data_IF_590550023837
#
_entry.id   IF_590550023837
#
_cell.length_a   1.000
_cell.length_b   1.000
_cell.length_c   1.000
_cell.angle_alpha   90.00
_cell.angle_beta   90.00
_cell.angle_gamma   90.00
#
_symmetry.space_group_name_H-M   'P 1'
#
loop_
_entity.id
_entity.type
_entity.pdbx_description
1 polymer ?
#
# COMPACT_ATOMS: atom_id res chain seq x y z
N UNK A 1 23.93 7.10 -29.73
CA UNK A 1 24.79 6.47 -29.12
C UNK A 1 25.09 4.82 -29.04
N UNK A 2 26.15 4.45 -28.84
CA UNK A 2 25.88 2.86 -28.66
C UNK A 2 26.08 2.56 -27.17
N UNK A 3 25.90 1.68 -26.82
CA UNK A 3 26.36 1.05 -25.09
C UNK A 3 27.80 1.52 -24.51
N UNK A 4 28.64 0.56 -25.50
CA UNK A 4 30.24 0.90 -25.66
C UNK A 4 30.73 2.17 -25.74
N UNK A 5 29.96 2.63 -26.62
CA UNK A 5 30.74 4.18 -26.57
C UNK A 5 30.78 5.04 -26.02
N UNK A 6 29.60 5.15 -24.82
CA UNK A 6 28.94 5.93 -23.71
C UNK A 6 29.82 5.15 -22.65
N UNK A 7 30.30 4.14 -22.38
CA UNK A 7 30.88 3.63 -21.25
C UNK A 7 32.45 4.02 -21.43
N UNK A 8 33.21 4.19 -22.86
CA UNK A 8 34.46 4.31 -23.04
C UNK A 8 34.41 6.12 -22.64
N UNK A 9 33.72 6.76 -23.44
CA UNK A 9 33.50 8.38 -22.67
C UNK A 9 33.39 8.43 -21.25
N UNK A 10 32.68 7.73 -20.74
CA UNK A 10 32.90 7.57 -18.96
C UNK A 10 33.76 7.45 -18.58
N UNK A 11 34.32 6.32 -18.86
CA UNK A 11 35.78 5.68 -18.05
C UNK A 11 36.78 6.90 -18.25
N UNK A 12 36.73 6.82 -19.60
CA UNK A 12 38.20 8.30 -20.03
C UNK A 12 38.00 10.13 -19.48
N UNK A 13 36.85 10.15 -18.97
CA UNK A 13 36.39 11.52 -18.54
C UNK A 13 36.60 11.02 -16.74
N UNK A 14 36.53 9.60 -15.50
CA UNK A 14 36.94 9.36 -14.21
C UNK A 14 38.12 9.51 -14.12
N UNK A 15 39.16 8.86 -15.16
CA UNK A 15 40.59 7.95 -15.70
C UNK A 15 41.14 9.51 -15.59
N UNK A 16 40.87 11.01 -15.86
CA UNK A 16 41.61 12.44 -16.12
C UNK A 16 41.10 12.84 -14.92
N UNK A 17 39.79 12.49 -13.65
CA UNK A 17 39.81 12.91 -12.53
C UNK A 17 41.20 12.65 -11.78
N UNK A 18 41.88 11.64 -12.20
CA UNK A 18 42.68 10.81 -10.87
C UNK A 18 42.09 10.18 -9.73
N UNK A 19 40.92 9.39 -9.62
CA UNK A 19 40.18 9.06 -9.09
C UNK A 19 40.63 7.20 -9.04
N UNK A 20 41.36 6.96 -9.37
CA UNK A 20 41.32 5.54 -9.23
C UNK A 20 40.60 4.45 -8.70
N UNK A 21 40.25 4.81 -7.79
CA UNK A 21 39.23 3.93 -7.02
C UNK A 21 37.43 4.48 -7.11
N UNK A 22 37.03 4.94 -8.23
CA UNK A 22 35.71 5.47 -8.09
C UNK A 22 34.74 3.77 -8.89
N UNK A 23 33.70 3.32 -8.11
CA UNK A 23 33.01 2.39 -9.18
C UNK A 23 31.82 3.17 -9.79
N UNK A 24 31.23 3.13 -11.02
CA UNK A 24 30.59 4.29 -11.94
C UNK A 24 29.53 3.23 -11.98
N UNK A 25 28.25 2.92 -11.31
CA UNK A 25 26.64 1.95 -11.57
C UNK A 25 26.43 2.59 -12.74
N UNK A 26 26.01 2.29 -13.50
CA UNK A 26 24.82 2.24 -15.04
C UNK A 26 23.89 1.83 -15.08
N UNK A 27 22.59 2.59 -14.24
CA UNK A 27 21.57 2.11 -14.05
C UNK A 27 20.33 2.81 -15.34
N UNK A 28 19.96 1.67 -16.52
CA UNK A 28 18.83 2.26 -17.12
C UNK A 28 17.83 1.47 -16.58
N UNK A 29 17.54 2.84 -15.64
CA UNK A 29 15.71 2.61 -15.31
C UNK A 29 14.76 2.40 -16.34
N UNK A 30 13.81 1.19 -15.96
CA UNK A 30 12.69 1.37 -17.16
C UNK A 30 12.16 2.27 -16.89
N UNK A 31 11.28 3.02 -18.20
CA UNK A 31 10.43 4.09 -18.11
C UNK A 31 9.12 3.48 -16.86
N UNK A 32 8.68 4.34 -16.82
CA UNK A 32 7.71 4.06 -15.73
C UNK A 32 6.48 4.76 -16.62
N UNK A 33 5.05 3.32 -16.63
CA UNK A 33 3.87 4.37 -17.49
C UNK A 33 3.80 6.00 -16.68
N UNK A 34 3.33 6.64 -17.56
CA UNK A 34 3.02 8.16 -17.04
C UNK A 34 1.14 8.03 -16.95
N UNK A 35 0.64 8.27 -15.83
CA UNK A 35 -0.58 8.53 -15.64
C UNK A 35 -1.06 9.71 -15.88
N UNK A 36 -2.68 10.49 -16.17
CA UNK A 36 -2.65 11.33 -16.21
C UNK A 36 -3.90 11.65 -15.05
N UNK A 37 -4.57 10.45 -14.72
CA UNK A 37 -5.49 10.07 -13.84
C UNK A 37 -5.02 9.76 -12.51
N UNK A 38 -5.41 10.04 -11.46
CA UNK A 38 -5.28 9.30 -10.23
C UNK A 38 -5.54 7.51 -10.41
N UNK A 39 -5.00 7.07 -9.62
CA UNK A 39 -5.21 5.30 -9.53
C UNK A 39 -4.76 4.58 -8.61
N UNK A 40 -5.01 3.44 -8.14
CA UNK A 40 -5.01 3.13 -7.01
C UNK A 40 -4.95 1.56 -7.53
N UNK A 41 -4.10 0.47 -6.61
CA UNK A 41 -3.69 -0.73 -7.03
C UNK A 41 -4.78 -1.50 -6.10
N UNK A 42 -5.30 -2.16 -6.62
CA UNK A 42 -5.52 -3.66 -5.78
C UNK A 42 -5.86 -4.72 -5.88
N UNK A 43 -5.18 -5.27 -4.68
CA UNK A 43 -5.10 -6.89 -4.65
C UNK A 43 -6.25 -7.36 -4.75
N UNK A 44 -6.85 -8.09 -5.89
CA UNK A 44 -8.01 -8.59 -6.15
C UNK A 44 -8.84 -9.54 -5.36
N UNK A 45 -7.55 -10.85 -5.23
CA UNK A 45 -8.34 -11.80 -4.33
C UNK A 45 -8.69 -11.26 -2.93
N UNK A 46 -7.16 -10.72 -2.08
CA UNK A 46 -7.77 -10.40 -0.61
C UNK A 46 -8.85 -9.71 -0.44
N UNK A 47 -9.06 -8.53 -1.58
CA UNK A 47 -10.24 -7.50 -1.17
C UNK A 47 -12.15 -8.28 -1.60
N UNK A 48 -11.74 -9.24 -2.55
CA UNK A 48 -12.72 -9.69 -3.15
C UNK A 48 -13.13 -10.84 -2.00
N UNK A 49 -12.25 -11.77 -1.06
CA UNK A 49 -12.55 -12.61 -0.58
C UNK A 49 -13.24 -11.54 0.93
N UNK A 50 -12.80 -10.63 0.89
CA UNK A 50 -12.97 -9.75 2.33
C UNK A 50 -14.57 -9.34 2.14
N UNK A 51 -14.92 -8.61 0.92
CA UNK A 51 -15.76 -8.46 0.30
C UNK A 51 -17.31 -9.59 0.53
N UNK A 52 -16.83 -10.59 0.13
CA UNK A 52 -17.63 -12.07 -0.03
C UNK A 52 -17.65 -12.39 1.35
N UNK A 53 -16.88 -12.50 2.24
CA UNK A 53 -16.60 -13.15 3.68
C UNK A 53 -17.92 -11.89 4.39
N UNK A 54 -17.71 -10.62 4.18
CA UNK A 54 -18.04 -9.93 5.01
C UNK A 54 -19.70 -9.22 4.38
N UNK A 55 -20.04 -9.94 3.80
CA UNK A 55 -21.43 -9.54 2.58
C UNK A 55 -21.40 -7.91 2.54
N UNK A 56 -20.21 -7.24 2.18
CA UNK A 56 -20.53 -5.96 1.48
C UNK A 56 -21.50 -5.89 0.47
N UNK A 57 -22.18 -4.89 0.78
CA UNK A 57 -23.31 -4.58 -0.12
C UNK A 57 -22.77 -3.13 -0.93
N UNK A 58 -23.80 -3.12 -1.99
CA UNK A 58 -23.72 -2.02 -3.10
C UNK A 58 -22.93 -0.85 -2.58
N UNK A 59 -23.86 -0.24 -1.46
CA UNK A 59 -23.77 0.85 -0.33
C UNK A 59 -22.39 1.13 -0.14
N UNK A 60 -22.00 -0.49 0.46
CA UNK A 60 -20.67 0.08 0.78
C UNK A 60 -19.40 -0.10 -0.17
N UNK A 61 -20.06 -0.57 -0.85
CA UNK A 61 -19.04 -0.65 -2.39
C UNK A 61 -18.86 1.33 -2.61
N UNK A 62 -19.93 2.14 -2.97
CA UNK A 62 -20.16 3.48 -2.90
C UNK A 62 -19.46 3.88 -1.57
N UNK A 63 -19.56 3.84 -0.72
CA UNK A 63 -18.67 4.38 0.32
C UNK A 63 -17.29 4.02 0.06
N UNK A 64 -16.66 2.93 0.11
CA UNK A 64 -15.39 2.64 -0.20
C UNK A 64 -14.86 3.48 -1.73
N UNK A 65 -15.62 3.66 -2.70
CA UNK A 65 -15.20 4.24 -4.22
C UNK A 65 -14.97 5.67 -3.94
N UNK A 66 -16.40 6.13 -2.87
CA UNK A 66 -16.19 7.71 -2.33
C UNK A 66 -14.94 7.88 -1.70
N UNK A 67 -14.69 7.18 -0.39
CA UNK A 67 -13.11 7.50 0.37
C UNK A 67 -12.27 7.15 -0.53
N UNK A 68 -11.62 6.69 -1.28
CA UNK A 68 -11.01 6.13 -2.37
C UNK A 68 -10.12 7.41 -2.80
N UNK A 69 -11.72 8.53 -3.58
CA UNK A 69 -11.16 9.80 -3.89
C UNK A 69 -10.76 10.48 -3.50
N UNK A 70 -10.62 10.41 -2.19
CA UNK A 70 -10.55 11.76 -0.65
C UNK A 70 -8.89 11.21 -0.13
N UNK A 71 -8.72 9.72 -0.27
CA UNK A 71 -7.48 9.40 0.27
C UNK A 71 -6.11 9.70 -0.48
N UNK A 72 -5.51 10.53 0.64
CA UNK A 72 -3.75 11.03 0.25
C UNK A 72 -2.84 9.59 0.51
N UNK A 73 -1.79 10.15 0.04
CA UNK A 73 -0.62 9.39 0.00
C UNK A 73 -0.29 8.84 1.30
N UNK A 74 -0.15 7.48 1.38
CA UNK A 74 -0.10 6.73 2.42
C UNK A 74 -1.66 6.18 3.09
N UNK A 75 -2.17 5.52 2.47
CA UNK A 75 -3.59 5.12 2.22
C UNK A 75 -4.25 6.05 3.40
N UNK A 76 -3.76 7.22 3.85
CA UNK A 76 -5.10 8.19 5.04
C UNK A 76 -6.42 8.72 4.84
N UNK A 77 -7.00 8.11 5.56
CA UNK A 77 -8.54 8.42 5.15
C UNK A 77 -8.64 10.07 6.15
N UNK A 78 -8.83 11.02 5.61
CA UNK A 78 -8.48 12.23 6.39
C UNK A 78 -9.79 12.86 5.50
N UNK A 79 -11.27 12.52 6.18
CA UNK A 79 -12.48 12.75 5.62
C UNK A 79 -13.68 12.45 6.71
N UNK A 80 -14.45 13.16 6.92
CA UNK A 80 -15.62 13.26 7.76
C UNK A 80 -16.58 12.42 7.07
N UNK A 81 -17.54 11.67 8.08
CA UNK A 81 -18.78 11.13 7.33
C UNK A 81 -19.50 11.47 6.46
N UNK A 82 -20.15 12.96 7.17
CA UNK A 82 -20.89 14.19 6.28
C UNK A 82 -20.27 14.12 5.07
N UNK A 83 -18.96 14.79 4.91
CA UNK A 83 -18.75 14.80 3.63
C UNK A 83 -19.10 13.63 2.69
N UNK A 84 -19.02 12.50 2.97
CA UNK A 84 -19.58 11.17 2.17
C UNK A 84 -20.86 11.11 1.75
N UNK A 85 -21.77 11.20 3.21
CA UNK A 85 -23.26 11.72 2.95
C UNK A 85 -23.60 12.77 1.83
N UNK A 86 -23.11 13.97 2.09
CA UNK A 86 -23.51 15.17 1.09
C UNK A 86 -22.82 14.41 -0.46
N UNK A 87 -21.86 13.70 -0.49
CA UNK A 87 -21.78 13.12 -1.85
C UNK A 87 -22.52 12.00 -2.50
N UNK A 88 -23.02 11.64 -1.91
CA UNK A 88 -23.76 10.65 -2.27
C UNK A 88 -25.34 10.58 -2.47
N UNK A 89 -25.61 11.53 -1.42
CA UNK A 89 -26.95 11.95 -0.84
C UNK A 89 -27.51 10.64 -0.37
N UNK A 90 -26.96 10.57 0.28
CA UNK A 90 -27.20 8.97 1.50
C UNK A 90 -27.22 9.22 2.88
N UNK A 91 -28.25 9.26 3.31
CA UNK A 91 -28.23 9.76 5.02
C UNK A 91 -26.86 9.23 5.77
N UNK A 92 -26.77 9.78 6.63
CA UNK A 92 -25.10 9.83 7.91
C UNK A 92 -25.14 8.42 8.25
N UNK A 93 -26.69 7.95 8.72
CA UNK A 93 -26.71 6.89 9.56
C UNK A 93 -26.43 5.27 8.55
N UNK A 94 -26.87 5.39 7.56
CA UNK A 94 -26.66 4.62 6.92
C UNK A 94 -24.94 4.40 6.39
N UNK A 95 -24.30 5.90 6.29
CA UNK A 95 -22.84 6.04 5.76
C UNK A 95 -21.97 5.45 7.06
N UNK A 96 -22.57 5.95 8.41
CA UNK A 96 -21.92 5.51 9.54
C UNK A 96 -21.92 3.72 9.70
N UNK A 97 -23.35 3.19 9.23
CA UNK A 97 -23.26 1.43 8.90
C UNK A 97 -22.15 1.13 7.90
N UNK A 98 -21.91 1.81 6.86
CA UNK A 98 -21.01 1.55 5.79
C UNK A 98 -19.71 1.27 6.90
N UNK A 99 -19.42 2.61 7.18
CA UNK A 99 -17.82 2.42 7.67
C UNK A 99 -17.54 1.57 8.94
N UNK A 100 -18.66 1.07 9.77
CA UNK A 100 -18.79 0.49 10.71
C UNK A 100 -18.14 -1.00 9.89
N UNK A 101 -18.95 -1.57 8.94
CA UNK A 101 -18.63 -2.63 7.81
C UNK A 101 -17.56 -2.89 7.45
N UNK A 102 -16.59 -1.63 6.92
CA UNK A 102 -15.72 -1.77 6.14
C UNK A 102 -14.43 -1.92 7.08
N UNK A 103 -14.93 -1.08 8.58
CA UNK A 103 -13.59 -1.33 9.43
C UNK A 103 -13.69 -3.01 9.74
N UNK A 104 -14.65 -3.47 9.93
CA UNK A 104 -15.11 -5.20 10.74
C UNK A 104 -14.36 -5.99 9.83
N UNK A 105 -14.59 -5.74 8.37
CA UNK A 105 -14.40 -6.16 6.83
C UNK A 105 -12.48 -6.43 6.99
N UNK A 106 -11.77 -5.24 7.85
CA UNK A 106 -10.57 -5.23 7.75
C UNK A 106 -9.91 -4.30 6.61
N UNK A 107 -11.00 -3.72 5.46
CA UNK A 107 -11.09 -2.54 4.97
C UNK A 107 -10.29 -1.29 5.33
N UNK A 108 -11.20 -1.00 5.99
CA UNK A 108 -11.06 -0.13 7.27
C UNK A 108 -9.83 -0.36 8.15
N UNK A 109 -8.88 0.29 8.27
CA UNK A 109 -8.46 0.34 9.92
C UNK A 109 -8.10 1.80 10.23
N UNK A 110 -8.69 1.16 11.85
CA UNK A 110 -8.02 2.24 12.88
C UNK A 110 -6.95 2.00 13.93
N UNK A 111 -5.51 3.08 13.68
CA UNK A 111 -4.68 3.06 14.57
C UNK A 111 -4.92 4.24 15.35
N UNK A 112 -4.76 4.43 16.48
CA UNK A 112 -4.71 5.74 17.50
C UNK A 112 -6.12 6.61 17.52
N UNK A 113 -5.90 7.95 16.46
CA UNK A 113 -6.90 8.60 16.13
C UNK A 113 -7.12 8.54 14.92
N UNK A 114 -6.63 8.24 13.77
CA UNK A 114 -6.28 7.88 12.98
C UNK A 114 -7.09 6.58 11.98
N UNK A 115 -7.66 7.13 10.92
CA UNK A 115 -8.35 6.21 9.88
C UNK A 115 -8.01 5.91 8.43
N UNK A 116 -7.18 4.73 7.94
CA UNK A 116 -6.67 4.04 7.13
C UNK A 116 -7.47 3.38 6.04
N UNK A 117 -6.69 3.66 4.92
CA UNK A 117 -7.25 2.24 3.62
C UNK A 117 -6.28 0.69 4.28
N UNK A 118 -6.25 0.23 4.47
CA UNK A 118 -5.95 -1.56 4.39
C UNK A 118 -4.81 -1.54 2.54
N UNK A 119 -3.20 -1.41 3.31
CA UNK A 119 -2.83 -1.99 2.19
C UNK A 119 -2.77 -3.22 1.36
N UNK A 120 -3.01 -4.07 2.50
CA UNK A 120 -3.47 -5.75 2.00
C UNK A 120 -4.18 -5.40 0.92
N UNK A 121 -5.54 -4.58 1.18
CA UNK A 121 -6.24 -4.55 -0.55
C UNK A 121 -6.29 -3.50 -1.45
N UNK A 122 -5.74 -2.94 -0.90
CA UNK A 122 -5.79 -1.15 -1.99
C UNK A 122 -4.51 -0.64 -1.66
N UNK A 123 -4.15 0.24 -2.74
CA UNK A 123 -2.81 0.99 -1.99
C UNK A 123 -3.10 1.92 -2.94
N UNK A 124 -3.03 3.13 -2.44
CA UNK A 124 -2.43 4.84 -3.01
C UNK A 124 -0.89 4.60 -3.75
N UNK A 125 -0.51 5.09 -5.30
CA UNK A 125 0.76 5.16 -5.70
C UNK A 125 2.02 4.10 -5.29
N UNK A 126 2.98 4.41 -4.75
CA UNK A 126 4.16 3.36 -5.38
C UNK A 126 4.56 2.49 -4.06
N UNK A 127 3.92 1.17 -4.28
CA UNK A 127 4.11 0.14 -3.48
C UNK A 127 5.42 -0.13 -2.65
N UNK A 128 6.67 -0.03 -3.15
CA UNK A 128 7.86 0.34 -2.50
C UNK A 128 8.20 1.47 -1.51
N UNK A 129 7.62 2.36 -1.83
CA UNK A 129 7.36 3.28 -0.87
C UNK A 129 6.51 3.35 0.43
N UNK A 130 4.60 2.55 -0.02
CA UNK A 130 4.13 2.17 0.78
C UNK A 130 4.87 1.32 1.51
N UNK A 131 5.60 0.52 1.96
CA UNK A 131 6.20 0.00 3.08
C UNK A 131 6.20 1.09 4.08
N UNK A 132 6.52 2.09 3.81
CA UNK A 132 7.18 2.61 4.80
C UNK A 132 6.49 3.68 5.92
N UNK A 133 5.16 3.38 5.05
CA UNK A 133 3.66 4.12 5.47
C UNK A 133 3.14 3.76 6.84
N UNK A 134 2.68 4.43 7.61
CA UNK A 134 2.07 4.23 8.91
C UNK A 134 0.64 3.04 8.88
N UNK A 135 0.27 3.63 7.55
CA UNK A 135 -0.89 2.55 7.71
C UNK A 135 -0.37 0.85 6.93
N UNK A 136 0.71 0.68 6.34
CA UNK A 136 1.47 -0.43 6.11
C UNK A 136 2.34 -1.27 7.54
N UNK A 137 3.12 -0.04 8.55
CA UNK A 137 3.56 -0.81 9.40
C UNK A 137 2.67 -1.24 10.54
N UNK A 138 1.41 -0.66 10.19
CA UNK A 138 0.19 -0.83 11.16
C UNK A 138 -0.08 -2.33 10.55
N UNK A 139 -0.53 -2.45 9.51
CA UNK A 139 -1.35 -3.96 9.16
C UNK A 139 0.02 -5.04 9.66
N UNK A 140 1.03 -4.94 9.43
CA UNK A 140 2.62 -5.69 9.70
C UNK A 140 2.35 -6.20 10.88
N UNK A 141 2.26 -4.82 11.38
CA UNK A 141 2.59 -5.11 13.54
C UNK A 141 1.46 -5.82 14.03
N UNK A 142 0.09 -5.87 13.41
CA UNK A 142 -1.31 -6.56 13.77
C UNK A 142 -1.12 -8.23 13.44
N UNK A 143 -0.40 -8.07 12.10
CA UNK A 143 0.13 -9.60 11.43
C UNK A 143 0.95 -10.74 11.95
N UNK A 144 2.28 -9.18 12.44
CA UNK A 144 3.07 -10.37 13.66
C UNK A 144 2.11 -10.65 14.88
N UNK A 145 1.23 -10.37 15.57
CA UNK A 145 0.59 -10.42 16.66
C UNK A 145 0.01 -11.45 16.24
N UNK A 146 -1.23 -11.27 15.47
CA UNK A 146 -1.34 -12.82 14.73
C UNK A 146 -1.05 -14.22 14.25
N UNK A 147 0.11 -13.93 14.10
CA UNK A 147 1.02 -14.83 13.88
C UNK A 147 1.67 -15.59 15.12
N UNK A 148 2.34 -14.66 15.73
CA UNK A 148 2.80 -14.96 16.90
C UNK A 148 1.73 -15.52 18.07
N UNK A 149 0.72 -15.10 17.99
CA UNK A 149 -0.27 -15.96 18.79
C UNK A 149 -0.37 -17.38 18.93
N UNK A 150 -0.50 -18.07 17.69
CA UNK A 150 -0.53 -19.35 17.11
C UNK A 150 0.59 -19.92 16.69
N UNK A 151 1.94 -19.67 16.37
CA UNK A 151 3.09 -19.68 16.18
C UNK A 151 3.43 -20.89 17.07
N UNK A 152 3.73 -21.91 16.69
CA UNK A 152 4.63 -22.78 17.87
C UNK A 152 6.02 -22.31 18.31
N UNK A 153 6.36 -22.86 19.24
CA UNK A 153 7.67 -22.16 20.13
C UNK A 153 8.81 -22.52 19.31
N UNK A 154 8.74 -23.63 18.71
CA UNK A 154 9.96 -24.22 17.76
C UNK A 154 9.97 -23.57 16.44
N UNK A 155 9.18 -22.69 15.95
CA UNK A 155 9.04 -21.83 14.33
C UNK A 155 9.12 -20.47 14.60
N UNK A 156 9.49 -19.62 15.81
CA UNK A 156 9.45 -18.28 16.43
C UNK A 156 10.67 -17.90 15.32
N UNK A 157 11.67 -18.32 14.80
CA UNK A 157 12.54 -18.01 14.00
C UNK A 157 11.81 -17.88 12.48
N UNK A 158 10.58 -18.87 12.04
CA UNK A 158 9.98 -18.52 10.74
C UNK A 158 8.99 -16.77 10.99
N UNK A 159 9.09 -16.26 11.96
CA UNK A 159 8.04 -15.32 12.02
C UNK A 159 7.72 -14.21 11.47
N UNK A 160 9.03 -13.63 11.24
CA UNK A 160 9.55 -12.17 10.19
C UNK A 160 8.97 -12.51 8.59
N UNK A 161 9.27 -13.71 8.20
CA UNK A 161 9.34 -14.43 7.09
C UNK A 161 7.89 -14.25 7.03
N UNK A 162 7.17 -14.83 7.60
CA UNK A 162 5.61 -15.56 7.73
C UNK A 162 4.54 -14.14 7.11
N UNK A 163 4.93 -13.30 8.87
CA UNK A 163 4.82 -12.05 8.60
C UNK A 163 4.29 -11.34 7.55
N UNK A 164 5.71 -11.08 6.87
CA UNK A 164 6.24 -10.73 5.49
C UNK A 164 5.38 -11.09 4.35
N UNK A 165 5.56 -12.57 4.24
CA UNK A 165 4.89 -13.22 3.38
C UNK A 165 2.90 -13.10 2.90
N UNK A 166 2.92 -12.61 4.21
CA UNK A 166 1.27 -13.00 4.52
C UNK A 166 0.99 -11.35 4.34
N UNK A 167 2.11 -10.13 3.38
CA UNK A 167 1.54 -8.98 3.06
C UNK A 167 0.98 -8.89 1.79
N UNK A 168 0.19 -8.42 0.96
CA UNK A 168 0.15 -8.07 -0.46
C UNK A 168 1.44 -7.57 -1.24
N UNK A 169 2.24 -7.23 -0.92
CA UNK A 169 3.39 -6.14 -0.99
C UNK A 169 4.15 -6.18 0.29
N UNK A 170 5.75 -6.41 -0.41
CA UNK A 170 6.80 -6.35 1.02
C UNK A 170 8.12 -5.76 -0.08
N UNK A 171 9.16 -4.90 0.52
CA UNK A 171 10.16 -4.71 -0.12
C UNK A 171 10.89 -6.63 -0.38
N UNK A 172 11.35 -6.70 -1.54
CA UNK A 172 12.58 -7.81 -1.88
C UNK A 172 13.71 -7.42 -1.19
#
# INVERSE_FOLDING_TARGET
MKKQEFMKEMSDFFDKQGDDDVNVNLIKGKRKAETNEPFVIFFYNKLADSMVDNKLTTTDLLVLFRVIHYVSWGNVINLTQETISDDLGVDKSNISRSFKKLTESGIFIREKKSLFLNPNYLCMGDLFKSTETEAYKTVLNRTYKEIDEVLPANKRDELDKMAHESMSFMKK
#
